data_IF_507846162882
#
_entry.id   IF_507846162882
#
_cell.length_a   1.000
_cell.length_b   1.000
_cell.length_c   1.000
_cell.angle_alpha   90.00
_cell.angle_beta   90.00
_cell.angle_gamma   90.00
#
_symmetry.space_group_name_H-M   'P 1'
#
loop_
_entity.id
_entity.type
_entity.pdbx_description
1 polymer ?
#
# COMPACT_ATOMS: atom_id res chain seq x y z
N UNK A 1 24.38 8.12 -23.49
CA UNK A 1 23.50 7.36 -21.86
C UNK A 1 22.55 8.29 -21.34
N UNK A 2 21.53 7.97 -22.16
CA UNK A 2 19.51 8.92 -22.14
C UNK A 2 19.40 8.62 -20.38
N UNK A 3 19.37 9.49 -19.74
CA UNK A 3 18.73 9.40 -17.82
C UNK A 3 16.96 9.35 -18.66
N UNK A 4 17.11 7.94 -17.90
CA UNK A 4 14.99 7.40 -18.48
C UNK A 4 14.89 7.47 -17.13
N UNK A 5 14.36 8.62 -16.16
CA UNK A 5 13.98 8.92 -15.19
C UNK A 5 12.72 7.83 -14.88
N UNK A 6 12.55 8.27 -13.56
CA UNK A 6 11.27 7.33 -12.64
C UNK A 6 10.13 6.82 -13.77
N UNK A 7 9.65 7.17 -15.23
CA UNK A 7 9.08 7.20 -15.62
C UNK A 7 9.13 5.94 -16.54
N UNK A 8 10.32 5.19 -16.54
CA UNK A 8 10.33 3.88 -16.97
C UNK A 8 10.29 2.54 -15.88
N UNK A 9 9.99 2.67 -15.01
CA UNK A 9 9.56 1.41 -14.42
C UNK A 9 8.13 1.19 -14.58
N UNK A 10 7.35 2.05 -14.56
CA UNK A 10 5.93 2.08 -15.03
C UNK A 10 5.87 1.75 -16.36
N UNK A 11 6.75 2.20 -17.29
CA UNK A 11 6.64 1.62 -18.81
C UNK A 11 6.71 0.61 -18.72
N UNK A 12 7.57 -0.55 -18.62
CA UNK A 12 8.31 -1.41 -18.49
C UNK A 12 7.39 -2.81 -17.52
N UNK A 13 6.70 -2.56 -16.62
CA UNK A 13 5.75 -3.33 -15.90
C UNK A 13 4.36 -3.26 -16.58
N UNK A 14 3.97 -1.90 -17.65
CA UNK A 14 3.30 -2.26 -18.47
C UNK A 14 3.78 -3.15 -19.69
N UNK A 15 4.74 -3.07 -19.73
CA UNK A 15 5.15 -3.35 -20.84
C UNK A 15 5.32 -4.76 -20.75
N UNK A 16 5.95 -5.63 -19.25
CA UNK A 16 5.79 -7.11 -18.83
C UNK A 16 4.11 -7.46 -19.24
N UNK A 17 3.30 -7.19 -18.71
CA UNK A 17 1.93 -7.29 -18.71
C UNK A 17 1.39 -7.25 -19.85
N UNK A 18 1.82 -6.45 -20.79
CA UNK A 18 1.20 -6.31 -22.11
C UNK A 18 1.95 -7.27 -23.03
N UNK A 19 3.26 -7.74 -22.97
CA UNK A 19 3.77 -8.57 -23.92
C UNK A 19 3.40 -9.80 -23.52
N UNK A 20 2.88 -10.41 -22.19
CA UNK A 20 2.65 -11.73 -21.81
C UNK A 20 1.27 -11.80 -22.17
N UNK A 21 0.35 -11.11 -22.50
CA UNK A 21 -1.08 -11.05 -23.44
C UNK A 21 -0.83 -11.22 -24.89
N UNK A 22 0.13 -10.10 -25.52
CA UNK A 22 0.21 -10.91 -26.84
C UNK A 22 1.48 -12.04 -27.08
N UNK A 23 1.00 -12.69 -28.00
CA UNK A 23 1.09 -14.26 -28.49
C UNK A 23 2.69 -13.66 -29.50
N UNK A 24 3.67 -13.12 -29.05
CA UNK A 24 5.03 -12.38 -29.44
C UNK A 24 6.01 -13.95 -29.62
N UNK A 25 6.46 -13.89 -30.23
CA UNK A 25 7.49 -15.69 -30.99
C UNK A 25 8.79 -15.28 -29.66
N UNK A 26 9.02 -16.74 -29.36
CA UNK A 26 9.35 -17.28 -27.84
C UNK A 26 11.13 -16.23 -28.01
N UNK A 27 11.48 -15.86 -28.83
CA UNK A 27 12.79 -15.74 -29.44
C UNK A 27 13.10 -13.62 -28.58
N UNK A 28 12.11 -13.00 -28.74
CA UNK A 28 11.90 -11.78 -28.80
C UNK A 28 11.09 -11.23 -27.66
N UNK A 29 10.53 -12.35 -26.81
CA UNK A 29 10.46 -11.78 -25.11
C UNK A 29 11.38 -12.43 -24.27
N UNK A 30 12.45 -13.66 -24.71
CA UNK A 30 13.36 -13.81 -23.83
C UNK A 30 14.10 -12.23 -23.42
N UNK A 31 14.43 -11.81 -24.58
CA UNK A 31 15.22 -10.45 -24.91
C UNK A 31 15.08 -9.29 -24.06
N UNK A 32 13.66 -9.19 -24.11
CA UNK A 32 12.63 -8.08 -23.73
C UNK A 32 12.83 -8.32 -22.17
N UNK A 33 12.59 -9.60 -21.86
CA UNK A 33 12.58 -9.54 -20.16
C UNK A 33 13.78 -9.64 -19.59
N UNK A 34 14.41 -9.77 -20.02
CA UNK A 34 16.27 -9.64 -19.55
C UNK A 34 16.27 -8.22 -19.92
N UNK A 35 16.32 -7.85 -20.45
CA UNK A 35 16.61 -6.04 -20.59
C UNK A 35 15.89 -5.45 -19.79
N UNK A 36 14.44 -5.79 -19.53
CA UNK A 36 13.42 -5.58 -18.57
C UNK A 36 14.35 -5.86 -17.11
N UNK A 37 14.12 -6.79 -16.87
CA UNK A 37 15.11 -7.30 -15.00
C UNK A 37 16.10 -6.42 -14.73
N UNK A 38 16.98 -6.50 -16.17
CA UNK A 38 18.13 -5.68 -15.65
C UNK A 38 18.02 -4.21 -15.75
N UNK A 39 16.94 -3.41 -16.22
CA UNK A 39 16.67 -2.21 -15.92
C UNK A 39 16.00 -2.25 -14.52
N UNK A 40 14.84 -3.05 -14.12
CA UNK A 40 14.56 -3.08 -13.20
C UNK A 40 15.52 -2.98 -11.71
N UNK A 41 16.22 -4.31 -12.29
CA UNK A 41 17.35 -3.94 -11.18
C UNK A 41 18.37 -2.65 -10.97
N UNK A 42 19.04 -2.24 -11.92
CA UNK A 42 19.47 -1.47 -11.66
C UNK A 42 18.91 0.34 -11.36
N UNK A 43 17.62 0.71 -11.46
CA UNK A 43 16.47 1.28 -10.53
C UNK A 43 16.78 0.62 -9.15
N UNK A 44 16.65 0.10 -9.01
CA UNK A 44 16.73 -0.24 -7.65
C UNK A 44 17.69 -0.54 -6.95
N UNK A 45 19.29 -0.75 -7.48
CA UNK A 45 20.17 -0.81 -6.84
C UNK A 45 20.69 1.05 -6.53
N UNK A 46 19.72 1.92 -6.22
CA UNK A 46 19.75 2.82 -5.52
C UNK A 46 18.60 3.48 -4.34
N UNK A 47 17.51 2.10 -4.37
CA UNK A 47 16.65 2.49 -3.08
C UNK A 47 17.53 2.10 -2.10
N UNK A 48 17.40 2.92 -0.74
CA UNK A 48 17.77 2.78 0.64
C UNK A 48 16.29 3.28 1.84
N UNK A 49 15.09 3.73 0.70
CA UNK A 49 14.04 3.86 1.45
C UNK A 49 12.49 3.07 1.15
N UNK A 50 12.33 2.08 1.66
CA UNK A 50 11.03 1.50 1.60
C UNK A 50 9.57 2.50 2.88
N UNK A 51 8.69 2.27 1.60
CA UNK A 51 7.55 2.97 2.06
C UNK A 51 6.11 2.61 2.00
N UNK A 52 5.73 1.28 2.94
CA UNK A 52 4.56 0.58 3.04
C UNK A 52 2.91 1.39 2.77
N UNK A 53 2.09 1.48 2.25
CA UNK A 53 0.90 1.35 2.91
C UNK A 53 0.86 -0.19 3.95
N UNK A 54 -0.60 0.43 4.63
CA UNK A 54 -0.88 -0.30 5.40
C UNK A 54 -2.41 -1.60 5.39
N UNK A 55 -3.01 -1.14 4.98
CA UNK A 55 -4.68 -1.79 4.48
C UNK A 55 -4.11 -2.72 2.84
N UNK A 56 -4.15 -4.01 3.18
CA UNK A 56 -4.23 -4.92 2.03
C UNK A 56 -2.96 -5.07 1.49
N UNK A 57 -1.55 -4.45 2.18
CA UNK A 57 -0.17 -4.14 2.36
C UNK A 57 0.38 -5.34 2.94
N UNK A 58 0.47 -4.79 4.40
CA UNK A 58 1.20 -4.97 5.93
C UNK A 58 -0.14 -5.63 6.96
N UNK A 59 -1.29 -5.51 6.83
CA UNK A 59 -2.42 -5.93 7.65
C UNK A 59 -3.49 -5.90 6.59
N UNK A 60 -4.22 -7.06 7.18
CA UNK A 60 -5.83 -7.62 5.98
C UNK A 60 -6.45 -8.16 7.29
N UNK A 61 -7.82 -8.52 6.84
CA UNK A 61 -8.63 -9.08 7.61
C UNK A 61 -8.58 -10.54 6.35
N UNK A 62 -8.84 -11.99 6.99
CA UNK A 62 -8.78 -13.30 6.51
C UNK A 62 -10.71 -13.43 6.35
N UNK A 63 -11.07 -13.29 4.77
CA UNK A 63 -12.60 -13.26 4.66
C UNK A 63 -12.70 -14.28 5.23
N UNK A 64 -11.87 -15.52 5.34
CA UNK A 64 -12.65 -16.94 5.47
C UNK A 64 -13.27 -17.33 7.18
N UNK A 65 -12.60 -16.27 7.97
CA UNK A 65 -12.84 -16.06 9.03
C UNK A 65 -14.49 -15.28 9.50
N UNK A 66 -14.79 -14.58 8.85
CA UNK A 66 -16.23 -13.91 9.28
C UNK A 66 -17.15 -14.25 8.18
N UNK A 67 -18.42 -13.75 8.91
CA UNK A 67 -19.80 -14.12 8.09
C UNK A 67 -19.64 -12.86 7.08
N UNK A 68 -20.76 -13.68 5.98
CA UNK A 68 -20.93 -13.03 4.99
C UNK A 68 -21.42 -11.50 4.86
N UNK A 69 -22.37 -11.26 5.96
CA UNK A 69 -22.92 -9.89 6.06
C UNK A 69 -21.59 -8.76 6.88
N UNK A 70 -20.92 -9.91 7.50
CA UNK A 70 -19.56 -8.60 8.17
C UNK A 70 -18.65 -8.16 6.61
N UNK A 71 -18.33 -9.12 6.21
CA UNK A 71 -18.01 -8.52 4.07
C UNK A 71 -18.62 -7.82 3.63
N UNK A 72 -19.86 -7.95 3.57
CA UNK A 72 -20.70 -7.26 2.73
C UNK A 72 -21.07 -5.93 3.22
N UNK A 73 -20.97 -6.29 4.93
CA UNK A 73 -20.72 -4.55 5.20
C UNK A 73 -19.73 -3.52 5.27
N UNK A 74 -18.48 -3.60 5.10
CA UNK A 74 -17.30 -3.17 4.70
C UNK A 74 -17.74 -3.45 3.04
N UNK A 75 -17.93 -3.86 2.04
CA UNK A 75 -18.00 -4.27 0.50
C UNK A 75 -17.37 -2.54 -0.64
N UNK A 76 -17.66 -1.58 0.26
CA UNK A 76 -17.23 -0.33 -0.38
C UNK A 76 -15.96 -0.48 -0.17
N UNK A 77 -14.77 -0.65 0.65
CA UNK A 77 -13.25 -0.86 0.77
C UNK A 77 -12.95 -1.26 -0.88
N UNK A 78 -13.77 -2.64 -1.35
CA UNK A 78 -13.06 -2.62 -2.66
C UNK A 78 -13.75 -2.12 -3.78
N UNK A 79 -14.74 -0.36 -3.48
CA UNK A 79 -14.79 0.10 -4.77
C UNK A 79 -13.29 1.33 -5.36
N UNK A 80 -13.60 1.32 -6.11
CA UNK A 80 -12.57 2.25 -6.54
C UNK A 80 -12.15 3.81 -5.74
N UNK A 81 -13.21 4.09 -5.61
CA UNK A 81 -13.10 5.36 -4.29
C UNK A 81 -14.12 4.78 -3.37
N UNK A 82 -14.01 5.56 -2.51
CA UNK A 82 -14.07 5.40 -1.01
C UNK A 82 -15.28 6.75 -0.83
N UNK A 83 -16.68 5.82 0.07
CA UNK A 83 -17.30 6.85 0.22
C UNK A 83 -17.00 8.10 0.86
N UNK A 84 -17.74 9.31 1.02
CA UNK A 84 -17.03 10.38 1.34
C UNK A 84 -16.70 10.28 2.94
N UNK A 85 -17.47 9.90 3.66
CA UNK A 85 -18.11 9.65 4.89
C UNK A 85 -16.70 8.96 5.71
N UNK A 86 -16.44 7.89 4.80
CA UNK A 86 -15.33 6.73 5.19
C UNK A 86 -13.72 7.68 4.62
N UNK A 87 -14.02 8.46 3.79
CA UNK A 87 -12.50 9.10 4.06
C UNK A 87 -12.37 10.44 5.02
N UNK A 88 -13.12 10.86 5.08
CA UNK A 88 -13.34 11.78 6.15
C UNK A 88 -13.16 11.30 7.19
N UNK A 89 -13.57 9.70 7.79
CA UNK A 89 -12.68 9.52 8.94
C UNK A 89 -11.42 9.00 8.58
N UNK A 90 -11.08 8.54 7.55
CA UNK A 90 -9.32 8.07 7.50
C UNK A 90 -8.63 9.51 7.40
N UNK A 91 -8.97 10.39 6.95
CA UNK A 91 -8.81 12.35 7.20
C UNK A 91 -8.42 12.37 8.31
N UNK A 92 -9.34 11.73 9.61
CA UNK A 92 -9.40 12.30 10.61
C UNK A 92 -10.04 13.96 11.21
N UNK A 93 -10.39 14.21 9.60
CA UNK A 93 -12.29 15.62 10.44
C UNK A 93 -13.44 14.72 10.84
N UNK A 94 -13.89 13.42 10.52
CA UNK A 94 -14.90 12.95 11.50
C UNK A 94 -14.29 12.01 12.09
N UNK A 95 -15.17 12.23 13.28
CA UNK A 95 -15.54 11.38 14.77
C UNK A 95 -15.81 10.15 14.65
N UNK A 96 -15.18 8.99 15.70
CA UNK A 96 -15.41 7.72 15.96
C UNK A 96 -17.29 7.47 15.74
N UNK A 97 -17.62 8.70 16.54
CA UNK A 97 -19.60 8.20 16.49
C UNK A 97 -20.07 9.18 15.70
N UNK A 98 -19.30 10.22 14.83
CA UNK A 98 -20.06 10.41 13.69
C UNK A 98 -20.00 9.60 12.74
N UNK A 99 -19.06 8.78 12.03
CA UNK A 99 -18.74 7.33 11.26
C UNK A 99 -19.72 6.68 11.53
N UNK A 100 -20.28 5.84 13.00
CA UNK A 100 -20.84 4.88 13.27
C UNK A 100 -22.19 5.41 12.77
N UNK A 101 -22.79 6.69 12.55
CA UNK A 101 -23.78 7.18 12.43
C UNK A 101 -23.81 7.10 10.79
N UNK A 102 -22.84 7.37 10.32
CA UNK A 102 -22.58 7.28 8.86
C UNK A 102 -22.33 6.16 8.48
N UNK A 103 -22.04 5.24 8.84
CA UNK A 103 -22.24 3.62 8.91
C UNK A 103 -23.59 2.74 9.43
N UNK A 104 -24.18 3.07 9.84
CA UNK A 104 -25.56 2.78 10.09
C UNK A 104 -26.74 3.66 8.92
N UNK A 105 -26.51 4.54 8.39
CA UNK A 105 -27.20 5.03 7.32
C UNK A 105 -26.83 4.46 6.27
N UNK A 106 -25.49 4.21 5.89
CA UNK A 106 -25.54 3.64 4.38
C UNK A 106 -26.09 2.17 4.04
N UNK A 107 -25.94 1.52 5.71
CA UNK A 107 -26.17 0.31 5.31
C UNK A 107 -27.29 0.07 5.89
N UNK A 108 -28.04 0.65 6.15
CA UNK A 108 -29.68 0.83 6.36
C UNK A 108 -29.73 0.16 7.59
N UNK A 109 -28.84 0.02 8.75
CA UNK A 109 -29.00 -0.40 10.09
C UNK A 109 -29.02 0.13 11.18
N UNK A 110 -29.64 -0.36 12.26
CA UNK A 110 -29.50 0.58 13.64
C UNK A 110 -27.86 1.02 14.24
N UNK A 111 -27.34 2.01 15.26
CA UNK A 111 -26.39 2.08 15.40
C UNK A 111 -25.76 1.17 15.86
N UNK A 112 -26.10 -0.10 16.76
CA UNK A 112 -25.83 -0.37 17.85
C UNK A 112 -24.96 -2.12 17.04
N UNK A 113 -25.32 -2.08 15.62
CA UNK A 113 -24.72 -3.11 15.37
C UNK A 113 -24.02 -2.21 14.10
N UNK A 114 -23.97 -0.72 13.99
CA UNK A 114 -23.08 -0.24 12.87
C UNK A 114 -21.68 -0.09 13.88
N UNK A 115 -21.71 -0.03 15.22
CA UNK A 115 -20.86 0.28 15.72
C UNK A 115 -19.96 -1.05 16.36
N UNK A 116 -21.14 -2.34 16.52
CA UNK A 116 -20.32 -3.57 16.66
C UNK A 116 -19.32 -4.13 15.83
N UNK A 117 -20.05 -3.80 14.26
CA UNK A 117 -19.03 -4.12 13.17
C UNK A 117 -17.69 -3.56 13.26
N UNK A 118 -17.94 -2.01 12.86
CA UNK A 118 -16.74 -1.20 13.31
C UNK A 118 -15.54 -1.36 14.42
N UNK A 119 -15.87 -1.59 15.48
CA UNK A 119 -15.18 -2.00 16.50
C UNK A 119 -14.67 -3.38 16.21
N UNK A 120 -15.48 -4.34 15.71
CA UNK A 120 -14.99 -5.42 15.04
C UNK A 120 -13.89 -5.44 13.91
N UNK A 121 -14.56 -4.85 13.31
CA UNK A 121 -13.51 -4.33 12.12
C UNK A 121 -11.83 -3.58 12.01
N UNK A 122 -11.86 -2.79 13.83
CA UNK A 122 -10.85 -2.60 14.01
C UNK A 122 -9.72 -3.54 14.41
N UNK A 123 -10.28 -4.45 15.34
CA UNK A 123 -9.52 -5.62 16.47
C UNK A 123 -8.93 -6.92 15.71
N UNK A 124 -9.95 -7.13 14.51
CA UNK A 124 -9.47 -8.12 13.84
C UNK A 124 -8.90 -8.15 12.91
N UNK A 125 -7.97 -7.13 12.59
CA UNK A 125 -6.78 -6.27 11.85
C UNK A 125 -5.56 -7.88 12.08
N UNK A 126 -4.78 -8.47 11.41
CA UNK A 126 -4.34 -9.58 10.87
C UNK A 126 -2.74 -8.85 10.37
N UNK A 127 -1.67 -9.25 10.87
CA UNK A 127 -0.57 -8.84 10.13
C UNK A 127 -0.29 -10.03 8.74
N UNK A 128 0.01 -9.64 7.54
CA UNK A 128 0.10 -10.30 6.54
C UNK A 128 1.13 -11.18 6.47
N UNK A 129 1.52 -12.22 6.93
CA UNK A 129 2.91 -13.16 6.76
C UNK A 129 3.95 -13.14 6.41
N UNK A 130 3.58 -13.18 4.49
CA UNK A 130 4.34 -12.80 3.80
C UNK A 130 5.04 -11.26 3.83
N UNK A 131 4.43 -10.47 3.89
CA UNK A 131 4.46 -8.99 4.23
C UNK A 131 5.65 -8.80 5.73
N UNK A 132 4.98 -9.30 7.09
CA UNK A 132 5.82 -9.18 8.16
C UNK A 132 6.87 -10.43 7.89
N UNK A 133 7.29 -11.36 7.13
CA UNK A 133 8.55 -11.54 6.35
C UNK A 133 9.64 -10.84 5.65
N UNK A 134 8.79 -10.22 4.74
CA UNK A 134 9.49 -9.37 4.05
C UNK A 134 10.41 -8.18 4.31
N UNK A 135 9.75 -6.95 5.65
CA UNK A 135 9.76 -6.38 6.09
C UNK A 135 10.86 -6.71 7.21
N UNK A 136 11.09 -7.53 7.70
CA UNK A 136 11.91 -8.39 9.02
C UNK A 136 13.78 -8.17 8.12
N UNK A 137 13.44 -8.80 6.38
CA UNK A 137 14.51 -9.18 5.62
C UNK A 137 15.19 -7.63 4.85
N UNK A 138 14.24 -6.77 5.08
CA UNK A 138 14.28 -5.55 4.67
C UNK A 138 15.54 -4.89 6.00
N UNK A 139 15.28 -4.79 6.99
CA UNK A 139 15.48 -4.33 8.25
C UNK A 139 16.77 -5.47 8.50
N UNK A 140 16.97 -6.45 8.34
CA UNK A 140 17.90 -7.04 8.31
C UNK A 140 19.28 -6.69 7.25
N UNK A 141 18.85 -6.22 5.86
CA UNK A 141 19.38 -5.45 4.51
C UNK A 141 19.61 -4.21 5.02
N UNK A 142 19.22 -3.60 6.14
CA UNK A 142 19.48 -2.06 6.66
C UNK A 142 18.79 -0.67 5.69
N UNK A 143 17.45 -1.32 5.06
CA UNK A 143 16.71 -0.52 4.42
C UNK A 143 15.67 0.39 5.14
N UNK A 144 15.50 2.02 5.23
CA UNK A 144 15.04 2.54 6.10
C UNK A 144 13.35 2.40 5.62
N UNK A 145 12.51 1.75 6.79
CA UNK A 145 11.05 1.60 6.48
C UNK A 145 10.31 2.77 7.10
N UNK A 146 9.45 2.88 6.41
CA UNK A 146 8.31 4.07 6.57
C UNK A 146 6.77 3.11 6.24
N UNK A 147 5.96 4.26 6.92
CA UNK A 147 4.59 4.08 6.82
C UNK A 147 3.87 5.38 5.68
N UNK A 148 3.35 5.46 5.43
CA UNK A 148 2.34 5.96 4.22
C UNK A 148 0.49 5.61 3.62
N UNK A 149 -0.10 5.88 4.72
CA UNK A 149 -1.41 5.23 4.83
C UNK A 149 -2.44 6.04 5.34
N UNK A 150 -3.10 5.93 4.36
CA UNK A 150 -4.90 6.69 4.90
C UNK A 150 -5.45 5.57 5.57
N UNK A 151 -5.38 6.03 6.81
CA UNK A 151 -5.87 5.16 8.00
C UNK A 151 -6.55 5.98 9.27
N UNK A 152 -7.71 6.20 10.10
CA UNK A 152 -8.44 6.73 10.97
C UNK A 152 -7.57 6.55 12.23
N UNK A 153 -7.67 7.55 13.07
CA UNK A 153 -7.13 7.06 14.73
C UNK A 153 -7.47 6.13 15.12
N UNK A 154 -8.99 5.47 14.96
CA UNK A 154 -8.86 4.46 15.63
C UNK A 154 -7.71 2.82 15.11
N UNK A 155 -8.04 3.07 14.21
CA UNK A 155 -7.12 1.76 13.16
C UNK A 155 -5.63 2.14 13.37
N UNK A 156 -5.31 3.13 13.48
CA UNK A 156 -3.86 3.50 13.74
C UNK A 156 -3.26 2.82 14.93
N UNK A 157 -4.06 3.77 15.66
CA UNK A 157 -3.65 3.19 17.10
C UNK A 157 -3.86 1.89 17.65
N UNK A 158 -4.67 1.16 16.91
CA UNK A 158 -4.72 -0.27 17.21
C UNK A 158 -3.88 -1.27 16.58
N UNK A 159 -3.50 -0.49 15.11
CA UNK A 159 -2.00 -1.54 14.33
C UNK A 159 -1.11 -1.32 14.58
N UNK A 160 -0.81 -0.10 15.69
CA UNK A 160 0.94 0.54 16.52
C UNK A 160 1.07 -0.71 17.65
N UNK A 161 -0.14 -1.25 18.03
CA UNK A 161 0.43 -2.69 19.20
C UNK A 161 0.54 -3.97 18.61
N UNK A 162 0.89 -4.04 16.77
CA UNK A 162 1.26 -4.65 16.49
C UNK A 162 2.54 -4.85 16.28
N UNK A 163 3.36 -6.64 16.21
CA UNK A 163 4.53 -6.53 16.43
C UNK A 163 5.49 -6.26 15.17
N UNK A 164 4.91 -6.15 13.89
CA UNK A 164 5.46 -5.58 12.62
C UNK A 164 5.54 -4.13 12.73
N UNK A 165 4.72 -3.77 13.49
CA UNK A 165 4.86 -1.87 13.42
C UNK A 165 6.37 -1.26 14.18
N UNK A 166 7.15 -2.51 14.88
CA UNK A 166 8.16 -2.01 15.69
C UNK A 166 9.26 -1.72 14.90
N UNK A 167 9.18 -2.43 13.70
CA UNK A 167 10.15 -2.35 12.53
C UNK A 167 10.27 -0.91 11.97
N UNK A 168 9.37 -0.05 11.56
CA UNK A 168 9.20 1.42 11.11
C UNK A 168 9.77 2.10 11.61
N UNK A 169 10.78 2.74 10.87
CA UNK A 169 11.20 4.40 11.25
C UNK A 169 11.05 5.85 11.43
N UNK A 170 9.58 5.72 10.78
CA UNK A 170 8.53 6.54 10.43
C UNK A 170 7.39 6.26 9.59
N UNK A 171 6.57 7.20 9.98
CA UNK A 171 5.28 7.09 9.55
C UNK A 171 4.54 8.36 9.29
N UNK A 172 3.83 8.66 7.86
CA UNK A 172 2.90 9.47 7.67
C UNK A 172 1.27 9.15 7.29
N UNK A 173 0.43 8.97 8.37
CA UNK A 173 -1.15 8.89 8.51
C UNK A 173 -1.44 9.79 8.36
N UNK A 174 -2.98 9.97 7.52
CA UNK A 174 -3.82 10.53 6.89
C UNK A 174 -4.39 11.54 8.08
N UNK A 175 -4.91 10.50 9.28
CA UNK A 175 -5.58 11.18 10.29
C UNK A 175 -5.15 12.29 10.82
N UNK A 176 -3.65 12.16 10.97
CA UNK A 176 -2.84 12.79 11.63
C UNK A 176 -2.39 14.63 10.02
N UNK A 177 -2.37 14.13 9.35
CA UNK A 177 -1.75 15.26 8.78
C UNK A 177 -3.01 15.98 7.83
N UNK A 178 -4.27 15.56 8.04
CA UNK A 178 -5.44 15.63 7.51
C UNK A 178 -5.70 15.61 6.15
N UNK A 179 -4.73 14.81 5.43
CA UNK A 179 -4.53 14.85 4.21
C UNK A 179 -4.61 13.05 3.36
N UNK A 180 -5.04 12.49 2.31
CA UNK A 180 -5.55 11.43 2.19
C UNK A 180 -4.10 11.62 1.04
N UNK A 181 -4.05 9.87 0.42
CA UNK A 181 -3.62 9.16 -1.28
C UNK A 181 -5.21 9.83 -1.77
N UNK A 182 -4.89 9.92 -2.70
CA UNK A 182 -3.63 10.09 -3.87
C UNK A 182 -3.19 11.52 -4.05
N UNK A 183 -3.89 12.50 -3.05
CA UNK A 183 -3.34 13.92 -2.89
C UNK A 183 -1.93 14.19 -2.96
N UNK A 184 -0.69 14.70 -3.77
CA UNK A 184 0.22 14.94 -4.03
C UNK A 184 1.36 15.50 -2.66
N UNK A 185 0.11 16.06 -1.46
CA UNK A 185 0.44 16.72 -0.16
C UNK A 185 1.12 15.68 0.60
N UNK A 186 0.71 15.13 0.82
CA UNK A 186 0.56 13.64 1.72
C UNK A 186 2.00 12.62 1.36
N UNK A 187 2.36 12.98 0.46
CA UNK A 187 3.54 12.40 -0.34
C UNK A 187 4.84 13.17 0.02
N UNK A 188 4.51 14.58 -0.62
CA UNK A 188 5.43 15.79 -0.21
C UNK A 188 5.90 15.92 1.36
N UNK A 189 4.68 15.87 2.38
CA UNK A 189 4.92 15.55 3.82
C UNK A 189 5.79 14.37 4.28
N UNK A 190 5.35 13.32 3.02
CA UNK A 190 6.72 12.10 3.82
C UNK A 190 8.29 12.31 3.45
N UNK A 191 8.66 13.28 2.58
CA UNK A 191 9.87 13.39 1.61
C UNK A 191 10.01 14.27 2.39
N UNK A 192 9.09 15.18 3.25
CA UNK A 192 9.68 16.62 3.92
C UNK A 192 10.37 16.43 5.32
N UNK A 193 9.29 15.54 5.81
CA UNK A 193 9.33 14.80 7.56
C UNK A 193 10.59 14.08 7.82
N UNK A 194 11.04 13.43 6.63
CA UNK A 194 12.10 12.20 6.97
C UNK A 194 13.70 12.62 5.84
N UNK A 195 13.49 13.70 5.14
CA UNK A 195 14.42 13.73 4.41
C UNK A 195 14.82 12.94 3.21
N UNK A 196 13.64 12.59 2.69
CA UNK A 196 13.92 12.00 1.54
C UNK A 196 14.38 12.10 0.25
N UNK A 197 15.38 11.09 -0.23
CA UNK A 197 15.43 11.15 -1.97
C UNK A 197 14.46 10.63 -2.25
N UNK A 198 13.45 11.17 -3.46
CA UNK A 198 12.29 10.49 -3.79
C UNK A 198 13.25 9.60 -4.83
N UNK A 199 14.11 10.10 -5.48
CA UNK A 199 14.95 8.73 -6.61
C UNK A 199 15.18 7.90 -5.67
N UNK A 200 15.43 7.31 -4.60
CA UNK A 200 16.08 6.42 -3.75
C UNK A 200 15.17 5.90 -2.43
N UNK A 201 13.28 6.05 -3.16
CA UNK A 201 12.36 5.84 -2.33
C UNK A 201 11.74 4.79 -3.55
N UNK A 202 11.05 3.93 -2.56
CA UNK A 202 10.42 2.73 -3.16
C UNK A 202 9.39 2.85 -2.20
N UNK A 203 7.52 2.89 -3.17
CA UNK A 203 6.22 2.91 -2.54
C UNK A 203 5.39 1.90 -2.85
N UNK A 204 4.91 1.08 -1.77
CA UNK A 204 4.41 -0.44 -2.21
C UNK A 204 3.00 -0.21 -1.79
N UNK A 205 2.11 -0.22 -2.24
CA UNK A 205 0.83 0.06 -2.03
C UNK A 205 -0.20 -0.89 -3.07
N UNK A 206 -1.72 -1.19 -2.61
CA UNK A 206 -2.59 -2.41 -3.42
C UNK A 206 -3.19 -1.28 -4.09
N UNK A 207 -3.54 -0.21 -4.11
CA UNK A 207 -3.94 0.75 -5.09
C UNK A 207 -3.49 1.74 -6.23
N UNK A 208 -3.59 1.59 -7.31
CA UNK A 208 -2.71 1.72 -8.56
C UNK A 208 -3.07 2.96 -8.53
N UNK A 209 -3.63 4.07 -8.44
CA UNK A 209 -3.78 5.16 -8.52
C UNK A 209 -3.05 5.80 -6.91
N UNK A 210 -3.00 5.18 -5.88
CA UNK A 210 -2.02 5.75 -4.99
C UNK A 210 -0.42 5.77 -5.27
N UNK A 211 -0.22 4.45 -6.34
CA UNK A 211 1.22 4.01 -6.58
C UNK A 211 1.73 5.48 -7.96
N UNK A 212 0.23 5.91 -8.81
CA UNK A 212 0.95 6.96 -9.72
C UNK A 212 1.13 8.14 -9.42
N UNK A 213 0.53 8.34 -7.93
CA UNK A 213 0.85 9.25 -7.55
C UNK A 213 1.85 9.88 -6.98
N UNK A 214 2.48 8.46 -5.91
CA UNK A 214 3.81 9.00 -5.82
C UNK A 214 4.94 9.02 -6.74
N UNK A 215 4.61 8.25 -8.04
CA UNK A 215 5.14 8.39 -9.73
C UNK A 215 5.41 10.04 -9.60
N UNK A 216 4.10 10.67 -9.83
CA UNK A 216 4.48 12.00 -10.36
C UNK A 216 5.00 13.55 -9.56
N UNK A 217 5.79 12.47 -8.20
CA UNK A 217 6.59 13.15 -7.39
C UNK A 217 8.00 12.93 -7.34
N UNK A 218 8.61 11.80 -8.19
CA UNK A 218 9.79 10.84 -8.59
C UNK A 218 9.91 9.88 -7.25
N UNK A 219 9.11 9.77 -6.80
CA UNK A 219 8.55 8.39 -6.17
C UNK A 219 8.54 6.98 -6.79
N UNK A 220 9.47 5.98 -7.05
CA UNK A 220 8.93 4.61 -7.68
C UNK A 220 7.98 3.88 -6.36
N UNK A 221 7.07 3.64 -7.32
CA UNK A 221 6.22 2.65 -7.28
C UNK A 221 5.75 1.22 -7.47
N UNK A 222 5.64 0.65 -6.73
CA UNK A 222 5.01 -0.96 -6.76
C UNK A 222 3.61 -1.08 -6.28
N UNK A 223 3.01 -1.74 -7.24
CA UNK A 223 1.58 -1.85 -7.50
C UNK A 223 1.42 -3.67 -6.75
N UNK A 224 1.10 -3.88 -5.31
CA UNK A 224 1.36 -4.74 -4.55
C UNK A 224 -0.46 -5.60 -5.14
N UNK A 225 -0.21 -7.05 -5.27
CA UNK A 225 -1.18 -7.59 -5.34
C UNK A 225 -1.54 -8.07 -3.92
N UNK A 226 -2.86 -7.67 -3.24
CA UNK A 226 -3.60 -7.60 -2.10
C UNK A 226 -4.07 -9.42 -1.93
N UNK A 227 -4.18 -10.00 -3.25
CA UNK A 227 -5.26 -11.19 -3.24
C UNK A 227 -3.47 -12.17 -3.55
N UNK A 228 -2.76 -12.24 -3.90
CA UNK A 228 -1.82 -13.19 -3.97
C UNK A 228 -0.59 -12.03 -3.19
N UNK A 229 0.07 -11.87 -1.75
CA UNK A 229 0.80 -11.00 -1.09
C UNK A 229 1.73 -11.85 -1.09
N UNK A 230 2.15 -12.91 -1.11
CA UNK A 230 3.17 -13.77 -1.26
C UNK A 230 4.04 -13.68 -2.93
N UNK A 231 3.20 -13.56 -4.08
CA UNK A 231 3.61 -13.53 -4.97
C UNK A 231 4.52 -11.79 -4.90
N UNK A 232 3.76 -11.02 -4.73
CA UNK A 232 4.08 -9.88 -4.29
C UNK A 232 5.65 -9.98 -3.34
N UNK A 233 5.25 -10.02 -2.09
CA UNK A 233 6.55 -10.45 -1.79
C UNK A 233 7.97 -11.30 -2.34
N UNK A 234 7.66 -11.84 -2.48
CA UNK A 234 8.79 -12.56 -3.29
C UNK A 234 9.23 -12.04 -4.94
N UNK A 235 8.31 -10.90 -5.53
CA UNK A 235 8.76 -10.07 -6.89
C UNK A 235 9.73 -9.10 -6.04
N UNK A 236 9.26 -8.51 -4.47
CA UNK A 236 9.89 -7.55 -4.07
C UNK A 236 11.46 -8.20 -3.18
N UNK A 237 11.55 -9.27 -2.90
CA UNK A 237 12.99 -10.11 -2.50
C UNK A 237 13.77 -10.03 -3.85
N UNK A 238 13.58 -10.83 -4.61
CA UNK A 238 13.99 -10.70 -6.04
C UNK A 238 14.46 -9.23 -6.25
N UNK A 239 13.83 -8.03 -6.15
CA UNK A 239 14.62 -7.12 -6.90
C UNK A 239 15.21 -5.95 -5.70
N UNK A 240 14.94 -6.54 -4.36
CA UNK A 240 15.31 -5.70 -3.37
C UNK A 240 16.26 -6.26 -2.73
N UNK A 241 16.69 -7.69 -2.84
CA UNK A 241 17.61 -8.17 -1.81
C UNK A 241 18.71 -9.85 -2.72
N UNK A 242 17.91 -9.47 -3.91
CA UNK A 242 19.03 -10.60 -5.38
C UNK A 242 18.79 -11.68 -4.87
N UNK A 243 17.45 -12.34 -4.32
CA UNK A 243 17.13 -13.79 -4.33
C UNK A 243 16.27 -14.38 -4.90
#
# INVERSE_FOLDING_TARGET
MIKLGCRGYYMVHHLYFTIRQENMTNKWIGVAVLEINYYICTIMEGVKNIVFDLGGVVFARDPRKFEREFIEFFSYIMLPEMPHFWEEYDRGVSTYNKVIDDLAEYNSCDRELAEHNLRRSIVTQEEIPATKSLIADLKVAKYRLYVLSNMSLDFIEFLKTKEVYKYFDGEVVSCYEKVVKPDAQIYQILVDKYDLNPEETLFIDDRKSNVEAAHNIGISGFHFDARNPEASCNELRRVLLNE
#
